data_IF_341696593067
#
_entry.id   IF_341696593067
#
_cell.length_a   1.000
_cell.length_b   1.000
_cell.length_c   1.000
_cell.angle_alpha   90.00
_cell.angle_beta   90.00
_cell.angle_gamma   90.00
#
_symmetry.space_group_name_H-M   'P 1'
#
loop_
_entity.id
_entity.type
_entity.pdbx_description
1 polymer ?
#
# COMPACT_ATOMS: atom_id res chain seq x y z
N UNK A 1 17.84 5.41 -42.33
CA UNK A 1 16.91 6.19 -43.09
C UNK A 1 16.18 6.08 -42.50
N UNK A 2 15.01 6.55 -42.46
CA UNK A 2 13.94 6.63 -41.86
C UNK A 2 12.65 6.17 -41.91
N UNK A 3 11.52 5.93 -41.71
CA UNK A 3 10.34 5.18 -41.58
C UNK A 3 9.45 6.01 -42.50
N UNK A 4 9.04 6.02 -43.21
CA UNK A 4 7.72 7.00 -43.54
C UNK A 4 6.23 6.95 -42.70
N UNK A 5 6.12 6.23 -42.01
CA UNK A 5 4.95 5.86 -41.27
C UNK A 5 5.27 4.83 -40.17
N UNK A 6 5.13 5.74 -39.10
CA UNK A 6 5.09 4.70 -38.06
C UNK A 6 4.25 4.95 -37.14
N UNK A 7 3.73 3.63 -36.33
CA UNK A 7 2.38 3.59 -35.22
C UNK A 7 2.38 3.12 -34.08
N UNK A 8 1.75 3.52 -33.09
CA UNK A 8 2.02 3.14 -31.50
C UNK A 8 0.11 2.67 -31.56
N UNK A 9 -0.10 2.36 -30.70
CA UNK A 9 -1.14 1.86 -29.80
C UNK A 9 -1.36 1.31 -28.98
N UNK A 10 -2.24 2.07 -27.97
CA UNK A 10 -2.65 2.02 -26.59
C UNK A 10 -3.40 2.46 -25.61
N UNK A 11 -3.89 2.02 -24.71
CA UNK A 11 -4.79 3.04 -23.42
C UNK A 11 -4.90 3.90 -23.16
N UNK A 12 -3.33 4.61 -22.92
CA UNK A 12 -3.04 6.06 -22.20
C UNK A 12 -3.97 6.51 -21.27
N UNK A 13 -3.84 6.04 -20.26
CA UNK A 13 -4.94 6.13 -19.39
C UNK A 13 -4.36 7.67 -18.40
N UNK A 14 -3.08 7.40 -18.48
CA UNK A 14 -1.93 8.83 -17.86
C UNK A 14 -0.80 8.65 -18.73
N UNK A 15 -0.43 9.73 -19.46
CA UNK A 15 0.94 9.73 -20.05
C UNK A 15 1.95 10.17 -18.85
N UNK A 16 3.16 9.36 -19.19
CA UNK A 16 4.14 9.01 -17.86
C UNK A 16 5.65 9.25 -18.83
N UNK A 17 6.64 8.96 -18.16
CA UNK A 17 7.87 9.36 -18.75
C UNK A 17 7.98 8.14 -19.55
N UNK A 18 7.70 7.17 -19.33
CA UNK A 18 7.75 5.77 -20.45
C UNK A 18 7.42 6.04 -21.98
N UNK A 19 6.08 6.81 -21.91
CA UNK A 19 5.36 6.92 -23.43
C UNK A 19 6.11 8.05 -23.55
N UNK A 20 7.05 9.02 -23.11
CA UNK A 20 7.20 10.08 -23.50
C UNK A 20 8.52 9.61 -24.23
N UNK A 21 9.49 8.59 -23.71
CA UNK A 21 10.35 8.24 -24.25
C UNK A 21 10.10 6.89 -25.60
N UNK A 22 8.69 6.29 -25.34
CA UNK A 22 8.67 5.33 -26.86
C UNK A 22 7.68 6.38 -28.02
N UNK A 23 7.11 7.59 -27.40
CA UNK A 23 7.31 8.60 -28.41
C UNK A 23 8.46 9.30 -29.08
N UNK A 24 9.20 9.85 -28.07
CA UNK A 24 10.39 10.62 -28.68
C UNK A 24 11.71 9.32 -29.49
N UNK A 25 11.55 8.32 -29.52
CA UNK A 25 12.00 7.22 -29.71
C UNK A 25 11.79 6.57 -31.28
N UNK A 26 10.24 6.73 -31.40
CA UNK A 26 9.05 6.42 -32.77
C UNK A 26 9.58 7.93 -33.46
N UNK A 27 9.10 9.01 -33.10
CA UNK A 27 9.75 10.32 -33.85
C UNK A 27 10.94 10.32 -34.44
N UNK A 28 11.81 10.06 -33.27
CA UNK A 28 13.20 9.82 -34.20
C UNK A 28 13.74 8.96 -35.39
N UNK A 29 12.90 7.79 -35.45
CA UNK A 29 13.01 7.03 -36.28
C UNK A 29 11.95 7.03 -37.45
N UNK A 30 11.13 7.71 -37.73
CA UNK A 30 9.80 8.14 -38.51
C UNK A 30 9.80 9.43 -38.57
N UNK A 31 8.99 9.29 -40.04
CA UNK A 31 8.75 11.03 -40.61
C UNK A 31 7.36 11.20 -40.12
N UNK A 32 6.58 10.58 -39.92
CA UNK A 32 5.27 10.67 -39.71
C UNK A 32 4.77 9.54 -38.22
N UNK A 33 4.21 10.14 -37.17
CA UNK A 33 4.01 9.12 -36.01
C UNK A 33 2.60 9.14 -36.41
N UNK A 34 2.05 7.82 -36.22
CA UNK A 34 0.60 8.30 -35.59
C UNK A 34 0.18 7.60 -34.31
N UNK A 35 -0.67 8.25 -33.67
CA UNK A 35 -0.86 6.88 -32.55
C UNK A 35 -2.24 6.74 -32.12
N UNK A 36 -2.68 5.31 -32.10
CA UNK A 36 -3.73 4.78 -31.85
C UNK A 36 -4.39 4.45 -30.46
N UNK A 37 -5.22 5.32 -29.98
CA UNK A 37 -5.87 5.29 -28.86
C UNK A 37 -6.91 4.51 -28.44
N UNK A 38 -6.85 3.24 -27.64
CA UNK A 38 -8.27 2.26 -27.75
C UNK A 38 -9.06 2.99 -27.11
N UNK A 39 -10.46 2.51 -27.69
CA UNK A 39 -11.88 3.13 -27.13
C UNK A 39 -11.92 2.47 -25.74
N UNK A 40 -13.32 3.01 -25.40
CA UNK A 40 -13.66 2.32 -23.87
C UNK A 40 -13.77 1.20 -23.86
N UNK A 41 -14.57 0.40 -24.92
CA UNK A 41 -14.53 -0.36 -25.55
C UNK A 41 -13.70 -2.12 -25.61
N UNK A 42 -12.50 -1.32 -26.18
CA UNK A 42 -11.53 -2.23 -26.49
C UNK A 42 -10.27 -1.76 -25.08
N UNK A 43 -10.35 -1.29 -24.38
CA UNK A 43 -9.43 -1.10 -23.08
C UNK A 43 -9.77 -2.02 -22.36
N UNK A 44 -11.62 -2.12 -21.73
CA UNK A 44 -12.56 -2.47 -20.79
C UNK A 44 -12.00 -2.08 -19.43
N UNK A 45 -11.85 -3.41 -19.28
CA UNK A 45 -12.09 -2.74 -17.62
C UNK A 45 -10.23 -2.10 -16.97
N UNK A 46 -10.01 -2.00 -18.05
CA UNK A 46 -8.85 -1.35 -17.91
C UNK A 46 -8.64 0.26 -18.38
N UNK A 47 -10.17 1.05 -18.40
CA UNK A 47 -10.16 2.38 -19.49
C UNK A 47 -10.70 3.08 -18.24
N UNK A 48 -9.71 3.54 -17.42
CA UNK A 48 -10.08 4.36 -16.01
C UNK A 48 -10.16 6.05 -16.37
N UNK A 49 -10.19 6.45 -17.52
CA UNK A 49 -10.00 7.74 -17.90
C UNK A 49 -10.82 7.39 -19.71
N UNK A 50 -12.12 8.33 -19.80
CA UNK A 50 -12.56 8.12 -21.11
C UNK A 50 -12.03 8.47 -22.00
N UNK A 51 -12.43 7.43 -22.80
CA UNK A 51 -11.47 7.73 -24.32
C UNK A 51 -11.14 9.08 -25.23
N UNK A 52 -12.35 9.87 -25.17
CA UNK A 52 -12.28 11.28 -25.96
C UNK A 52 -11.09 11.98 -25.12
N UNK A 53 -10.95 12.06 -23.69
CA UNK A 53 -10.09 12.97 -22.84
C UNK A 53 -8.56 12.00 -23.15
N UNK A 54 -8.45 10.33 -23.44
CA UNK A 54 -7.35 10.20 -23.52
C UNK A 54 -6.37 10.87 -24.86
N UNK A 55 -7.86 10.47 -26.14
CA UNK A 55 -7.44 11.13 -27.36
C UNK A 55 -6.52 12.59 -26.87
N UNK A 56 -7.71 13.38 -26.52
CA UNK A 56 -7.12 14.50 -26.25
C UNK A 56 -5.86 14.89 -25.68
N UNK A 57 -5.64 14.27 -24.53
CA UNK A 57 -4.07 14.32 -24.08
C UNK A 57 -2.75 13.73 -25.29
N UNK A 58 -3.21 12.81 -25.84
CA UNK A 58 -2.43 12.14 -27.04
C UNK A 58 -2.54 13.48 -27.93
N UNK A 59 -3.64 13.73 -28.49
CA UNK A 59 -3.26 15.24 -29.57
C UNK A 59 -2.98 16.33 -28.80
N UNK A 60 -2.14 16.74 -27.40
CA UNK A 60 -1.47 17.76 -27.34
C UNK A 60 -0.30 17.34 -27.22
N UNK A 61 0.58 16.28 -27.69
CA UNK A 61 2.15 16.13 -27.47
C UNK A 61 2.47 16.39 -29.27
N UNK A 62 3.51 17.53 -28.78
CA UNK A 62 3.79 18.06 -30.12
C UNK A 62 4.59 17.09 -31.09
N UNK A 63 5.11 15.86 -30.25
CA UNK A 63 5.38 14.95 -31.39
C UNK A 63 5.21 13.63 -31.61
N UNK A 64 3.58 13.83 -31.97
CA UNK A 64 2.45 13.01 -32.20
C UNK A 64 1.92 14.21 -33.63
N UNK A 65 2.19 13.35 -34.71
CA UNK A 65 1.52 14.27 -36.43
C UNK A 65 0.07 13.70 -36.05
N UNK A 66 0.03 12.71 -36.61
CA UNK A 66 -1.90 12.06 -35.70
C UNK A 66 -2.29 11.52 -34.33
N UNK A 67 -2.96 11.67 -34.15
CA UNK A 67 -3.92 10.63 -33.37
C UNK A 67 -5.42 10.25 -33.42
N UNK A 68 -5.77 9.02 -33.53
CA UNK A 68 -6.90 8.54 -33.79
C UNK A 68 -7.61 7.65 -32.39
N UNK A 69 -8.70 7.45 -32.66
CA UNK A 69 -9.45 6.62 -31.51
C UNK A 69 -9.60 5.33 -32.48
N UNK A 70 -9.22 3.90 -31.60
CA UNK A 70 -9.13 2.57 -32.03
C UNK A 70 -11.01 1.97 -31.90
N UNK A 71 -12.01 1.94 -32.52
CA UNK A 71 -13.23 1.80 -32.08
C UNK A 71 -13.13 -0.02 -32.46
N UNK A 72 -13.12 -0.50 -33.47
CA UNK A 72 -12.98 -1.90 -34.09
C UNK A 72 -12.07 -2.91 -33.78
N UNK A 73 -10.70 -2.69 -34.05
CA UNK A 73 -9.43 -3.62 -33.60
C UNK A 73 -8.17 -2.80 -33.96
N UNK A 74 -7.25 -3.30 -33.23
CA UNK A 74 -6.10 -2.85 -33.62
C UNK A 74 -5.45 -2.98 -34.88
N UNK A 75 -6.17 -4.63 -35.32
CA UNK A 75 -5.69 -4.85 -37.10
C UNK A 75 -6.22 -4.57 -38.05
N UNK A 76 -7.52 -3.96 -38.10
CA UNK A 76 -8.15 -2.93 -38.77
C UNK A 76 -7.30 -1.77 -38.71
N UNK A 77 -7.18 -1.05 -37.63
CA UNK A 77 -5.92 -0.13 -37.61
C UNK A 77 -5.06 0.16 -38.11
N UNK A 78 -3.94 -0.94 -38.28
CA UNK A 78 -2.72 -1.14 -38.80
C UNK A 78 -3.09 -1.74 -40.56
N UNK A 79 -4.42 -1.79 -40.61
CA UNK A 79 -4.46 -1.75 -42.01
C UNK A 79 -4.86 -0.73 -43.15
N UNK A 80 -5.72 0.03 -41.86
CA UNK A 80 -6.15 1.13 -42.68
C UNK A 80 -5.24 2.37 -42.90
N UNK A 81 -4.05 2.35 -41.90
CA UNK A 81 -2.55 3.17 -41.67
C UNK A 81 -1.69 2.47 -42.57
N UNK A 82 -1.47 1.55 -43.00
CA UNK A 82 -0.64 0.99 -43.46
C UNK A 82 0.55 1.38 -43.35
N UNK A 83 1.25 1.04 -42.18
CA UNK A 83 2.82 1.76 -41.47
C UNK A 83 3.85 0.93 -41.94
N UNK A 84 5.21 1.48 -42.21
CA UNK A 84 6.24 0.41 -42.69
C UNK A 84 6.60 -0.13 -41.44
N UNK A 85 6.77 0.47 -40.08
CA UNK A 85 6.39 -0.05 -38.50
C UNK A 85 5.30 0.00 -37.38
N UNK A 86 5.53 -0.81 -36.69
CA UNK A 86 4.23 -0.59 -35.17
C UNK A 86 5.67 -0.56 -33.91
N UNK A 87 5.69 0.32 -33.16
CA UNK A 87 6.70 0.51 -31.96
C UNK A 87 5.73 -0.16 -30.59
N UNK A 88 6.60 -0.50 -29.66
CA UNK A 88 6.09 -1.39 -28.66
C UNK A 88 6.75 -1.10 -27.60
N UNK A 89 6.30 -1.08 -26.48
CA UNK A 89 7.60 -0.97 -25.10
C UNK A 89 8.30 -2.25 -25.13
N UNK A 90 9.49 -2.58 -24.88
CA UNK A 90 10.52 -3.44 -24.46
C UNK A 90 9.88 -4.56 -23.68
N UNK A 91 9.04 -4.33 -22.68
CA UNK A 91 8.22 -4.97 -21.66
C UNK A 91 7.12 -5.89 -22.65
N UNK A 92 6.67 -5.94 -23.86
CA UNK A 92 5.75 -6.75 -24.84
C UNK A 92 7.05 -7.65 -25.71
N UNK A 93 8.18 -7.33 -25.70
CA UNK A 93 9.01 -8.51 -26.35
C UNK A 93 9.14 -9.78 -26.22
N UNK A 94 8.63 -10.01 -24.88
CA UNK A 94 8.70 -11.41 -24.65
C UNK A 94 6.91 -12.11 -24.45
N UNK A 95 6.49 -11.45 -24.98
CA UNK A 95 4.84 -11.94 -24.54
C UNK A 95 4.31 -12.09 -26.31
N UNK A 96 3.12 -12.88 -26.41
CA UNK A 96 2.62 -12.88 -27.35
C UNK A 96 2.28 -11.90 -27.99
N UNK A 97 2.43 -11.13 -29.13
CA UNK A 97 2.39 -10.27 -30.23
C UNK A 97 1.37 -10.77 -31.02
N UNK A 98 -0.52 -10.52 -30.80
CA UNK A 98 -1.22 -10.96 -31.75
C UNK A 98 -0.94 -10.38 -33.21
N UNK A 99 -0.55 -9.20 -33.25
CA UNK A 99 0.26 -8.27 -34.31
C UNK A 99 1.10 -8.71 -35.23
N UNK A 100 1.73 -9.65 -34.54
CA UNK A 100 3.52 -9.87 -36.01
C UNK A 100 2.58 -10.51 -36.68
N UNK A 101 2.01 -11.82 -36.58
CA UNK A 101 1.41 -12.68 -37.73
C UNK A 101 0.83 -11.72 -38.81
N UNK A 102 0.11 -10.69 -38.75
CA UNK A 102 -0.67 -9.50 -39.60
C UNK A 102 0.74 -9.06 -39.90
N UNK A 103 1.48 -8.14 -39.42
CA UNK A 103 2.43 -6.97 -39.70
C UNK A 103 3.30 -8.04 -40.80
N UNK A 104 3.87 -9.47 -40.32
CA UNK A 104 4.53 -9.86 -41.27
C UNK A 104 3.53 -10.41 -42.89
N UNK A 105 2.50 -9.84 -43.23
CA UNK A 105 1.36 -10.47 -44.11
C UNK A 105 1.87 -9.27 -44.68
N UNK A 106 1.80 -7.80 -44.41
CA UNK A 106 1.35 -6.30 -45.30
C UNK A 106 3.03 -5.47 -45.27
N UNK A 107 4.15 -6.78 -44.51
CA UNK A 107 5.48 -6.06 -45.04
C UNK A 107 5.91 -4.99 -44.08
N UNK A 108 5.42 -4.61 -42.91
CA UNK A 108 5.69 -4.31 -41.85
C UNK A 108 6.66 -4.31 -40.83
N UNK A 109 7.20 -3.32 -39.88
CA UNK A 109 8.07 -4.27 -38.97
C UNK A 109 7.42 -4.44 -37.42
N UNK A 110 7.31 -5.48 -36.77
CA UNK A 110 7.51 -5.03 -35.29
C UNK A 110 8.85 -4.76 -34.76
N UNK A 111 8.85 -3.36 -33.88
CA UNK A 111 10.20 -2.42 -33.07
C UNK A 111 10.05 -2.66 -31.75
N UNK A 112 11.03 -3.03 -30.99
CA UNK A 112 10.75 -2.82 -29.27
C UNK A 112 11.43 -1.76 -28.54
N UNK A 113 11.07 -0.57 -28.29
CA UNK A 113 11.68 0.61 -28.07
C UNK A 113 12.76 -0.22 -26.73
N UNK A 114 14.40 0.39 -26.80
CA UNK A 114 15.10 0.13 -25.47
C UNK A 114 14.84 1.25 -24.17
N UNK A 115 14.18 0.59 -23.25
CA UNK A 115 13.94 1.41 -21.72
C UNK A 115 13.45 0.47 -20.89
N UNK A 116 14.34 0.34 -19.73
CA UNK A 116 13.78 -0.57 -18.70
C UNK A 116 12.94 0.65 -17.55
N UNK A 117 12.20 1.39 -18.14
CA UNK A 117 11.33 1.48 -17.00
C UNK A 117 9.58 0.62 -16.96
N UNK A 118 9.62 -0.12 -15.97
CA UNK A 118 8.47 -0.62 -15.88
C UNK A 118 7.55 0.44 -15.31
N UNK A 119 6.81 1.28 -15.50
CA UNK A 119 6.06 2.27 -14.96
C UNK A 119 4.70 1.90 -16.55
N UNK A 120 3.62 0.96 -15.79
CA UNK A 120 2.34 1.35 -16.50
C UNK A 120 1.90 2.15 -15.71
N UNK A 121 1.35 2.78 -16.77
CA UNK A 121 -0.11 3.80 -16.44
C UNK A 121 -1.41 3.28 -15.89
N UNK A 122 -1.27 1.97 -16.13
CA UNK A 122 -2.56 1.39 -14.90
C UNK A 122 -1.83 0.96 -13.21
N UNK A 123 -0.73 1.11 -13.58
CA UNK A 123 0.00 0.65 -11.92
C UNK A 123 -0.26 2.23 -11.56
N UNK A 124 -0.17 3.02 -12.10
CA UNK A 124 0.16 4.38 -11.78
C UNK A 124 -1.02 4.85 -10.84
N UNK A 125 -2.33 4.21 -11.54
CA UNK A 125 -3.41 4.98 -11.61
C UNK A 125 -4.42 4.19 -10.52
N UNK A 126 -3.57 2.39 -10.70
CA UNK A 126 -3.91 1.53 -9.43
C UNK A 126 -3.47 2.40 -8.44
N UNK A 127 -1.91 2.54 -8.24
CA UNK A 127 -1.13 3.40 -6.83
C UNK A 127 -2.38 4.52 -7.06
N UNK A 128 -2.28 5.22 -7.45
CA UNK A 128 -3.18 6.83 -6.85
C UNK A 128 -4.86 6.61 -6.63
N UNK A 129 -5.47 5.85 -7.17
CA UNK A 129 -6.71 5.51 -6.62
C UNK A 129 -6.79 4.62 -6.15
N UNK A 130 -5.79 3.82 -5.40
CA UNK A 130 -5.53 2.83 -4.29
C UNK A 130 -5.26 3.49 -3.33
N UNK A 131 -5.19 4.93 -3.08
CA UNK A 131 -4.93 5.65 -1.43
C UNK A 131 -5.89 5.09 -0.40
N UNK A 132 -6.90 4.62 -1.06
CA UNK A 132 -7.81 3.85 -0.35
C UNK A 132 -7.79 2.64 -0.07
N UNK A 133 -6.39 1.74 -0.66
CA UNK A 133 -6.03 0.91 -0.39
C UNK A 133 -5.12 0.43 0.20
N UNK A 134 -5.19 0.39 1.46
CA UNK A 134 -4.27 -0.32 2.26
C UNK A 134 -4.51 -2.19 2.12
N UNK A 135 -4.29 -2.62 1.19
CA UNK A 135 -3.34 -3.59 0.76
C UNK A 135 -4.34 -4.65 0.08
N UNK A 136 -5.00 -4.56 -1.36
CA UNK A 136 -5.04 -5.73 -1.76
C UNK A 136 -4.13 -6.83 -2.02
N UNK A 137 -3.67 -7.52 -0.60
CA UNK A 137 -2.42 -8.78 -1.27
C UNK A 137 -3.68 -9.54 -2.40
N UNK A 138 -2.95 -9.52 -3.78
CA UNK A 138 -3.43 -10.39 -4.32
C UNK A 138 -2.85 -12.08 -3.72
N UNK A 139 -3.77 -13.03 -3.97
CA UNK A 139 -3.10 -14.51 -3.09
C UNK A 139 -2.50 -14.90 -4.51
N UNK A 140 -1.48 -15.13 -4.13
CA UNK A 140 -1.02 -16.17 -5.40
C UNK A 140 -1.62 -17.15 -5.30
N UNK A 141 -2.51 -18.20 -6.31
CA UNK A 141 -3.38 -19.11 -6.11
C UNK A 141 -1.83 -20.22 -5.60
N UNK A 142 -0.71 -20.10 -6.65
CA UNK A 142 0.71 -21.14 -7.00
C UNK A 142 1.14 -21.39 -5.40
N UNK A 143 1.43 -19.70 -4.97
CA UNK A 143 1.90 -20.20 -3.03
C UNK A 143 1.11 -21.06 -2.38
N UNK A 144 -0.10 -20.58 -2.30
CA UNK A 144 -1.60 -21.30 -1.85
C UNK A 144 -1.43 -22.86 -2.40
N UNK A 145 -1.41 -23.37 -3.23
CA UNK A 145 -0.93 -24.88 -3.61
C UNK A 145 0.20 -25.21 -3.30
N UNK A 146 1.29 -24.64 -3.29
CA UNK A 146 2.60 -25.00 -3.16
C UNK A 146 2.47 -25.22 -1.72
N UNK A 147 1.83 -24.78 -0.73
CA UNK A 147 2.04 -24.35 0.48
C UNK A 147 0.52 -25.26 1.07
N UNK A 148 0.08 -26.11 0.49
CA UNK A 148 -1.52 -26.95 0.61
C UNK A 148 -2.14 -26.29 1.30
N UNK A 149 -2.41 -24.89 1.53
CA UNK A 149 -3.33 -24.07 2.23
C UNK A 149 -4.93 -23.98 1.70
N UNK A 150 -5.43 -24.53 2.22
CA UNK A 150 -7.03 -25.00 1.75
C UNK A 150 -7.90 -23.26 2.27
N UNK A 151 -8.37 -22.83 1.93
CA UNK A 151 -9.08 -21.53 1.87
C UNK A 151 -10.20 -21.69 2.57
N UNK A 152 -11.05 -22.72 2.45
CA UNK A 152 -11.89 -23.10 3.57
C UNK A 152 -12.15 -23.18 5.15
N UNK A 153 -10.29 -24.26 5.08
CA UNK A 153 -9.95 -24.30 6.67
C UNK A 153 -9.75 -23.08 6.99
N UNK A 154 -9.00 -21.84 6.46
CA UNK A 154 -8.55 -20.71 7.15
C UNK A 154 -10.14 -19.85 7.20
N UNK A 155 -11.07 -20.04 6.58
CA UNK A 155 -12.41 -19.28 7.08
C UNK A 155 -13.13 -19.88 7.65
N UNK A 156 -13.28 -21.26 8.17
CA UNK A 156 -13.47 -21.94 9.31
C UNK A 156 -13.00 -21.97 10.31
N UNK A 157 -11.58 -21.50 10.31
CA UNK A 157 -10.61 -21.20 11.67
C UNK A 157 -10.99 -19.52 11.86
N UNK A 158 -10.65 -18.68 10.79
CA UNK A 158 -11.66 -18.13 11.44
C UNK A 158 -12.89 -17.37 11.96
N UNK A 159 -13.61 -17.90 11.04
CA UNK A 159 -15.25 -17.73 11.57
C UNK A 159 -15.11 -18.69 13.89
N UNK A 160 -14.26 -19.52 13.44
CA UNK A 160 -14.09 -20.23 15.24
C UNK A 160 -13.73 -19.39 16.37
N UNK A 161 -12.86 -18.03 15.58
CA UNK A 161 -12.66 -17.13 16.93
C UNK A 161 -14.30 -16.17 17.26
N UNK A 162 -14.90 -16.00 16.49
CA UNK A 162 -16.29 -15.44 16.95
C UNK A 162 -16.55 -15.76 18.18
N UNK A 163 -16.95 -14.44 19.25
CA UNK A 163 -17.24 -14.79 20.57
C UNK A 163 -16.23 -15.30 21.79
N UNK A 164 -15.05 -15.69 20.88
CA UNK A 164 -13.77 -16.04 22.18
C UNK A 164 -13.53 -14.57 23.05
N UNK A 165 -13.40 -15.30 24.25
CA UNK A 165 -13.15 -13.97 25.23
C UNK A 165 -11.47 -14.00 25.31
N UNK A 166 -11.01 -12.80 24.71
CA UNK A 166 -9.75 -12.57 24.78
C UNK A 166 -9.48 -11.52 25.73
N UNK A 167 -7.86 -11.50 26.47
CA UNK A 167 -7.60 -10.51 27.56
C UNK A 167 -6.17 -10.16 26.52
N UNK A 168 -6.00 -8.83 26.12
CA UNK A 168 -4.61 -8.47 25.81
C UNK A 168 -4.24 -7.65 26.44
N UNK A 169 -2.72 -7.83 27.03
CA UNK A 169 -1.84 -6.92 27.89
C UNK A 169 -0.78 -6.76 27.34
N UNK A 170 -0.42 -5.06 27.58
CA UNK A 170 0.97 -4.69 26.83
C UNK A 170 1.25 -3.25 26.72
N UNK A 171 2.14 -3.28 25.96
CA UNK A 171 2.72 -2.01 25.38
C UNK A 171 1.94 -1.50 24.55
N UNK A 172 1.60 -0.20 24.93
CA UNK A 172 0.72 0.72 24.00
C UNK A 172 1.93 1.47 23.24
N UNK A 173 1.52 1.56 21.83
CA UNK A 173 2.23 2.12 20.75
C UNK A 173 1.47 3.36 19.38
N UNK A 174 2.15 4.24 19.71
CA UNK A 174 1.39 5.44 18.65
C UNK A 174 2.06 5.17 17.63
N UNK A 175 2.17 4.44 16.61
CA UNK A 175 2.97 5.44 15.21
C UNK A 175 2.34 6.07 14.65
N UNK A 176 3.48 6.88 14.44
CA UNK A 176 2.80 8.51 13.84
C UNK A 176 3.72 8.61 12.43
N UNK A 177 3.20 8.91 11.12
CA UNK A 177 3.62 8.90 9.70
C UNK A 177 3.41 10.70 9.73
N UNK A 178 4.48 10.76 9.40
CA UNK A 178 4.54 12.65 8.87
C UNK A 178 5.12 12.32 7.91
N UNK A 179 4.56 12.56 6.52
CA UNK A 179 4.71 12.35 5.39
C UNK A 179 5.18 14.11 4.93
N UNK A 180 6.52 13.91 4.38
CA UNK A 180 7.24 15.09 4.26
C UNK A 180 6.93 15.29 2.27
N UNK A 181 8.21 16.44 2.13
CA UNK A 181 8.43 17.16 1.11
C UNK A 181 9.59 17.41 1.14
N UNK A 182 10.96 16.85 0.55
CA UNK A 182 11.82 17.40 0.82
C UNK A 182 12.73 17.96 0.17
N UNK A 183 13.15 19.44 0.72
CA UNK A 183 13.91 20.55 0.05
C UNK A 183 14.96 20.26 -0.57
N UNK A 184 15.68 19.22 -0.15
CA UNK A 184 17.23 19.20 -0.35
C UNK A 184 18.13 18.96 0.63
N UNK A 185 19.48 19.51 0.58
CA UNK A 185 20.08 19.50 1.78
C UNK A 185 20.25 20.66 2.23
N UNK A 186 20.52 21.02 3.91
CA UNK A 186 20.29 22.34 4.59
C UNK A 186 21.46 23.26 4.02
N UNK A 187 21.18 24.48 4.22
CA UNK A 187 22.25 25.27 3.96
C UNK A 187 23.55 25.58 5.10
N UNK A 188 23.18 25.14 6.28
CA UNK A 188 23.64 26.31 7.27
C UNK A 188 23.99 25.08 8.17
N UNK A 189 23.43 23.61 7.88
CA UNK A 189 24.44 22.22 8.13
C UNK A 189 24.25 21.01 7.35
N UNK A 190 25.01 19.60 7.40
CA UNK A 190 24.50 18.54 6.87
C UNK A 190 23.32 17.82 7.24
N UNK A 191 21.83 18.26 7.49
CA UNK A 191 20.80 17.63 7.57
C UNK A 191 20.13 17.69 6.13
N UNK A 192 18.87 16.97 6.40
CA UNK A 192 17.73 17.08 5.39
C UNK A 192 16.70 18.39 5.61
N UNK A 193 16.78 19.46 4.57
CA UNK A 193 15.15 19.91 4.83
C UNK A 193 14.02 19.30 4.31
N UNK A 194 13.18 19.27 5.65
CA UNK A 194 12.15 18.79 4.72
C UNK A 194 10.50 19.70 5.19
N UNK A 195 9.73 19.79 4.20
CA UNK A 195 8.34 20.90 4.49
C UNK A 195 7.37 19.40 4.86
N UNK A 196 6.33 19.72 6.15
CA UNK A 196 5.34 18.84 6.34
C UNK A 196 4.22 18.85 5.45
N UNK A 197 3.81 17.72 4.67
CA UNK A 197 3.00 17.99 4.00
C UNK A 197 1.45 17.25 4.68
N UNK A 198 1.53 16.03 5.86
CA UNK A 198 0.29 15.38 6.29
C UNK A 198 0.80 14.40 7.50
N UNK A 199 -0.33 14.41 8.52
CA UNK A 199 0.27 13.62 9.63
C UNK A 199 -0.55 12.65 10.08
N UNK A 200 -0.44 11.41 10.09
CA UNK A 200 -1.42 10.27 10.56
C UNK A 200 -0.57 9.40 11.67
N UNK A 201 -1.52 9.06 12.29
CA UNK A 201 -1.70 8.22 13.30
C UNK A 201 -2.17 6.95 13.09
N UNK A 202 -1.26 6.02 13.77
CA UNK A 202 -1.92 4.61 14.45
C UNK A 202 -2.15 3.67 15.38
N UNK A 203 -2.64 2.93 15.58
CA UNK A 203 -2.76 2.25 16.75
C UNK A 203 -1.23 1.27 16.86
N UNK A 204 -0.24 0.84 17.47
CA UNK A 204 0.42 -0.05 17.84
C UNK A 204 0.74 -0.52 18.79
N UNK A 205 1.99 -1.59 19.17
CA UNK A 205 2.00 -2.60 20.57
C UNK A 205 0.81 -3.39 20.21
N UNK A 206 0.48 -3.60 21.58
CA UNK A 206 -0.47 -4.08 22.36
C UNK A 206 -2.13 -3.59 21.58
N UNK A 207 -2.42 -2.43 21.69
CA UNK A 207 -3.06 -1.95 21.38
C UNK A 207 -3.91 -2.53 19.79
N UNK A 208 -2.60 -2.28 18.71
CA UNK A 208 -3.49 -2.97 17.04
C UNK A 208 -3.41 -4.47 17.28
N UNK A 209 -3.11 -5.34 18.60
CA UNK A 209 -3.46 -6.58 18.52
C UNK A 209 -4.85 -6.60 19.37
N UNK A 210 -5.11 -5.85 20.34
CA UNK A 210 -6.51 -5.84 21.11
C UNK A 210 -7.41 -5.65 19.48
N UNK A 211 -7.09 -4.38 18.61
CA UNK A 211 -7.94 -3.92 17.85
C UNK A 211 -8.06 -5.26 16.64
N UNK A 212 -6.72 -6.20 16.52
CA UNK A 212 -7.11 -7.30 15.42
C UNK A 212 -8.35 -7.94 15.89
N UNK A 213 -7.74 -8.89 17.10
CA UNK A 213 -9.01 -9.78 17.98
C UNK A 213 -9.87 -9.23 17.75
N UNK A 214 -10.19 -8.21 18.28
CA UNK A 214 -11.75 -7.63 18.13
C UNK A 214 -12.22 -7.72 16.64
N UNK A 215 -11.78 -7.51 15.68
CA UNK A 215 -11.79 -7.58 14.10
C UNK A 215 -12.03 -8.82 13.68
N UNK A 216 -11.54 -9.87 14.30
CA UNK A 216 -11.70 -11.03 13.82
C UNK A 216 -12.95 -11.95 14.54
N UNK A 217 -13.80 -11.19 15.46
CA UNK A 217 -15.01 -11.53 16.01
C UNK A 217 -14.63 -11.67 17.39
N UNK A 218 -13.64 -11.81 18.43
CA UNK A 218 -13.39 -11.79 19.21
C UNK A 218 -14.32 -11.14 20.65
N UNK A 219 -14.28 -11.36 21.33
CA UNK A 219 -15.00 -10.05 22.84
C UNK A 219 -13.77 -10.45 23.41
N UNK A 220 -12.69 -8.78 23.08
CA UNK A 220 -11.60 -8.26 23.42
C UNK A 220 -11.55 -7.32 24.40
N UNK A 221 -10.87 -7.87 25.53
CA UNK A 221 -10.32 -6.78 26.25
C UNK A 221 -8.81 -6.59 26.55
N UNK A 222 -8.72 -5.13 26.70
CA UNK A 222 -7.46 -4.71 26.63
C UNK A 222 -7.21 -3.64 27.94
N UNK A 223 -5.96 -4.33 28.36
CA UNK A 223 -5.22 -3.44 29.92
C UNK A 223 -3.95 -3.27 28.96
N UNK A 224 -3.63 -1.98 29.36
CA UNK A 224 -1.88 -1.30 29.23
C UNK A 224 -2.36 -0.25 30.39
N UNK A 225 -0.71 0.35 30.23
CA UNK A 225 -0.30 1.52 30.70
C UNK A 225 -0.09 2.75 29.96
N UNK A 226 -0.42 4.01 29.98
CA UNK A 226 -0.19 5.00 29.12
C UNK A 226 0.27 6.40 30.01
N UNK A 227 0.82 7.07 29.26
CA UNK A 227 1.12 8.36 30.42
C UNK A 227 -0.22 9.27 30.35
N UNK A 228 0.07 10.31 31.10
CA UNK A 228 -1.11 11.44 31.28
C UNK A 228 -0.68 12.39 30.35
N UNK A 229 -1.14 12.13 28.88
CA UNK A 229 -0.92 12.85 27.83
C UNK A 229 -2.18 12.59 27.13
N UNK A 230 -1.79 13.61 26.17
CA UNK A 230 -2.94 13.62 24.79
C UNK A 230 -3.56 12.34 23.80
N UNK A 231 -2.48 11.39 23.75
CA UNK A 231 -2.84 10.15 23.50
C UNK A 231 -3.94 9.17 23.97
N UNK A 232 -4.32 9.60 25.46
CA UNK A 232 -5.45 9.23 25.85
C UNK A 232 -7.03 9.04 24.99
N UNK A 233 -7.10 10.02 24.48
CA UNK A 233 -8.60 9.84 23.61
C UNK A 233 -8.32 9.32 22.08
N UNK A 234 -7.15 9.31 21.78
CA UNK A 234 -7.04 8.98 20.33
C UNK A 234 -7.23 7.34 20.49
N UNK A 235 -6.16 6.71 21.55
CA UNK A 235 -6.03 5.28 22.11
C UNK A 235 -7.55 4.88 22.32
N UNK A 236 -8.30 5.29 23.29
CA UNK A 236 -9.83 5.58 23.57
C UNK A 236 -10.48 4.89 22.47
N UNK A 237 -10.73 6.12 21.87
CA UNK A 237 -11.68 6.34 20.41
C UNK A 237 -11.44 5.53 19.28
N UNK A 238 -10.12 5.49 19.70
CA UNK A 238 -9.83 3.97 18.16
C UNK A 238 -10.51 2.71 18.40
N UNK A 239 -9.73 2.15 20.08
CA UNK A 239 -10.54 1.10 20.33
C UNK A 239 -11.61 0.69 20.65
N UNK A 240 -12.66 1.81 21.08
CA UNK A 240 -14.22 1.81 21.24
C UNK A 240 -14.60 1.42 20.01
N UNK A 241 -14.55 2.04 18.99
CA UNK A 241 -14.88 2.08 17.33
C UNK A 241 -14.38 0.55 17.25
N UNK A 242 -13.39 -0.23 17.35
CA UNK A 242 -13.08 -1.54 17.30
C UNK A 242 -13.51 -2.69 18.06
N UNK A 243 -14.73 -2.54 19.22
CA UNK A 243 -15.61 -2.83 19.92
C UNK A 243 -14.65 -3.71 20.82
N UNK A 244 -13.68 -3.02 20.99
CA UNK A 244 -12.65 -3.64 22.62
C UNK A 244 -13.15 -2.68 24.08
N UNK A 245 -13.42 -3.61 24.85
CA UNK A 245 -13.24 -3.38 26.19
C UNK A 245 -11.91 -2.70 26.88
N UNK A 246 -11.99 -1.28 27.04
CA UNK A 246 -10.51 -0.69 27.34
C UNK A 246 -10.41 -0.57 28.87
N UNK A 247 -9.03 -0.89 29.63
CA UNK A 247 -9.05 -0.45 30.73
C UNK A 247 -7.71 0.05 30.95
N UNK A 248 -7.62 1.51 30.42
CA UNK A 248 -6.23 2.29 30.41
C UNK A 248 -5.87 2.63 31.55
N UNK A 249 -4.81 2.29 32.30
CA UNK A 249 -4.10 2.85 33.39
C UNK A 249 -3.57 4.34 33.00
N UNK A 250 -3.39 5.52 33.74
CA UNK A 250 -2.89 6.95 33.75
C UNK A 250 -1.80 6.69 34.39
N UNK A 251 -0.24 6.41 34.11
CA UNK A 251 0.69 6.73 34.82
C UNK A 251 1.57 8.61 34.66
N UNK A 252 1.57 9.11 35.64
CA UNK A 252 2.10 10.53 35.62
C UNK A 252 3.72 10.41 35.36
N UNK A 253 4.20 9.66 35.67
CA UNK A 253 5.84 9.62 35.46
C UNK A 253 6.44 9.15 34.11
N UNK A 254 5.68 8.40 33.22
CA UNK A 254 5.87 7.94 31.93
C UNK A 254 5.52 9.04 31.15
N UNK A 255 5.71 8.79 29.76
CA UNK A 255 5.40 9.07 28.57
C UNK A 255 4.39 8.12 27.68
N UNK A 256 3.55 8.22 27.33
CA UNK A 256 3.18 7.54 25.82
C UNK A 256 3.81 6.93 24.59
N UNK A 257 4.26 5.79 24.61
CA UNK A 257 5.96 5.22 23.72
C UNK A 257 4.59 5.68 22.33
N UNK A 258 5.55 6.79 21.81
CA UNK A 258 5.16 7.47 20.17
C UNK A 258 6.42 6.66 19.28
N UNK A 259 5.98 6.40 18.32
CA UNK A 259 7.64 6.42 17.42
C UNK A 259 6.81 7.30 16.01
N UNK A 260 7.83 7.95 15.90
CA UNK A 260 7.57 9.42 14.88
C UNK A 260 8.54 8.67 13.20
N UNK A 261 7.68 8.79 12.24
CA UNK A 261 8.46 8.40 10.97
C UNK A 261 8.09 9.67 9.78
N UNK A 262 9.05 10.63 9.82
CA UNK A 262 9.40 11.33 8.77
C UNK A 262 9.56 10.81 7.20
N UNK A 263 8.75 10.93 6.35
CA UNK A 263 8.69 10.03 5.37
C UNK A 263 8.12 10.89 3.95
N UNK A 264 9.92 11.14 2.90
CA UNK A 264 9.61 11.50 1.45
C UNK A 264 8.93 10.33 0.73
N UNK A 265 7.90 10.40 -0.14
CA UNK A 265 7.24 8.90 -0.65
C UNK A 265 7.47 8.32 0.01
N UNK A 266 7.93 6.98 -0.80
CA UNK A 266 8.86 5.60 0.15
C UNK A 266 9.38 5.41 0.87
N UNK A 267 10.89 6.74 1.03
CA UNK A 267 11.91 6.70 2.06
C UNK A 267 11.48 7.68 3.19
N UNK A 268 12.08 6.60 4.32
CA UNK A 268 12.14 7.26 5.81
C UNK A 268 13.29 7.69 5.70
N UNK A 269 13.24 8.89 5.98
CA UNK A 269 14.19 10.00 6.38
C UNK A 269 14.50 10.42 7.40
N UNK A 270 14.09 9.69 9.00
CA UNK A 270 13.92 10.26 9.90
C UNK A 270 12.88 9.29 10.92
N UNK A 271 13.35 8.39 11.75
CA UNK A 271 13.01 7.83 13.28
C UNK A 271 12.95 8.34 14.05
N UNK A 272 11.96 9.39 14.95
CA UNK A 272 11.97 10.32 16.20
C UNK A 272 11.05 8.84 17.51
N UNK A 273 11.87 8.09 18.19
CA UNK A 273 11.05 7.68 19.16
C UNK A 273 10.75 8.25 20.62
N UNK A 274 10.27 8.77 21.00
CA UNK A 274 9.41 9.07 22.08
C UNK A 274 8.94 7.87 23.32
N UNK A 275 9.63 7.32 24.71
CA UNK A 275 9.41 6.01 24.91
C UNK A 275 9.94 6.13 26.47
N UNK A 276 9.57 5.55 27.28
CA UNK A 276 10.11 5.31 28.67
C UNK A 276 9.80 3.49 28.83
N UNK A 277 11.35 3.25 29.44
CA UNK A 277 11.36 1.54 29.61
C UNK A 277 11.68 1.42 31.26
N UNK A 278 11.04 2.64 32.34
CA UNK A 278 10.96 2.36 33.64
C UNK A 278 10.40 1.66 34.02
N UNK A 279 10.38 1.06 34.96
CA UNK A 279 10.00 -0.43 35.45
C UNK A 279 8.68 0.46 36.41
N UNK A 280 7.00 -0.05 36.28
CA UNK A 280 6.08 0.04 36.60
C UNK A 280 5.81 0.45 37.96
N UNK A 281 5.28 1.64 38.65
CA UNK A 281 5.13 1.63 39.87
C UNK A 281 4.12 0.68 40.66
N UNK A 282 4.97 0.11 41.81
CA UNK A 282 4.02 -1.11 42.64
C UNK A 282 2.78 -0.85 42.51
N UNK A 283 2.25 0.37 42.46
CA UNK A 283 0.31 0.42 42.73
C UNK A 283 -0.29 0.27 41.57
N UNK A 284 0.25 0.38 40.51
CA UNK A 284 0.19 0.32 38.63
C UNK A 284 0.15 -0.95 38.73
N UNK A 285 1.29 -1.89 39.29
CA UNK A 285 0.96 -2.88 38.62
C UNK A 285 0.41 -3.79 39.75
N UNK A 286 0.19 -3.41 41.12
CA UNK A 286 -0.72 -4.20 41.84
C UNK A 286 -2.21 -3.94 41.52
N UNK A 287 -2.70 -3.20 40.65
CA UNK A 287 -3.96 -2.79 39.89
C UNK A 287 -3.80 -3.94 38.74
N UNK A 288 -2.93 -3.75 37.97
CA UNK A 288 -2.70 -5.01 36.68
C UNK A 288 -3.26 -6.24 37.24
N UNK A 289 -2.34 -6.35 38.06
CA UNK A 289 -2.94 -7.86 38.81
C UNK A 289 -4.05 -8.09 39.34
N UNK A 290 -4.79 -7.27 39.99
CA UNK A 290 -6.12 -7.42 40.51
C UNK A 290 -7.12 -7.63 39.25
N UNK A 291 -6.70 -6.58 38.07
CA UNK A 291 -7.60 -6.74 36.90
C UNK A 291 -7.42 -8.08 36.28
N UNK A 292 -6.63 -8.30 36.51
CA UNK A 292 -6.08 -10.19 35.61
C UNK A 292 -7.10 -10.86 36.49
N UNK A 293 -6.56 -11.59 37.76
CA UNK A 293 -7.00 -11.62 38.95
C UNK A 293 -8.76 -11.90 38.46
N UNK A 294 -9.18 -10.93 38.49
CA UNK A 294 -10.68 -10.68 38.60
C UNK A 294 -11.27 -11.51 37.27
N UNK A 295 -10.80 -11.62 36.20
CA UNK A 295 -11.16 -11.77 34.90
C UNK A 295 -10.74 -13.40 34.55
N UNK A 296 -9.76 -13.79 34.61
CA UNK A 296 -8.64 -15.01 34.55
C UNK A 296 -9.47 -15.98 33.73
N UNK A 297 -10.52 -16.66 35.01
CA UNK A 297 -11.27 -17.59 34.87
C UNK A 297 -12.13 -17.81 34.15
N UNK A 298 -12.73 -16.30 33.18
CA UNK A 298 -13.43 -15.95 32.18
C UNK A 298 -13.19 -16.45 31.19
N UNK A 299 -12.13 -15.91 30.09
CA UNK A 299 -10.98 -15.97 29.36
C UNK A 299 -10.60 -17.32 28.66
N UNK A 300 -10.82 -17.03 27.52
CA UNK A 300 -10.65 -18.30 26.45
C UNK A 300 -8.80 -18.10 26.35
N UNK A 301 -8.76 -17.05 26.10
CA UNK A 301 -6.88 -16.47 26.11
C UNK A 301 -6.77 -15.20 26.51
N UNK A 302 -5.45 -15.46 27.04
CA UNK A 302 -5.09 -14.17 27.39
C UNK A 302 -3.04 -14.03 26.69
N UNK A 303 -3.47 -13.07 25.82
CA UNK A 303 -2.27 -12.00 25.22
C UNK A 303 -1.69 -11.09 25.63
N UNK A 304 0.14 -11.90 26.06
CA UNK A 304 0.83 -10.92 26.53
C UNK A 304 1.55 -10.18 25.18
N UNK A 305 1.64 -8.82 25.23
CA UNK A 305 2.33 -8.02 24.01
C UNK A 305 3.48 -7.19 24.82
N UNK A 306 4.83 -7.83 24.92
CA UNK A 306 6.08 -6.91 25.30
C UNK A 306 6.73 -6.12 24.53
N UNK A 307 6.73 -5.04 24.31
CA UNK A 307 7.72 -4.47 23.41
C UNK A 307 8.98 -3.69 24.31
N UNK A 308 9.15 -3.97 25.71
CA UNK A 308 10.14 -3.79 26.65
C UNK A 308 10.08 -2.25 26.84
N UNK A 309 8.70 -1.70 27.26
CA UNK A 309 8.75 -0.37 27.79
C UNK A 309 7.86 -0.66 28.95
N UNK A 310 7.75 -1.35 29.17
CA UNK A 310 8.04 -1.77 31.02
C UNK A 310 6.51 -2.20 31.53
N UNK A 311 5.61 -2.48 30.63
CA UNK A 311 3.90 -3.07 31.17
C UNK A 311 4.34 -4.26 31.37
N UNK A 312 4.76 -5.24 30.80
CA UNK A 312 5.25 -6.41 30.76
C UNK A 312 6.49 -7.02 32.43
N UNK A 313 6.22 -6.84 32.88
CA UNK A 313 6.58 -6.93 34.35
C UNK A 313 7.48 -8.66 34.93
N UNK A 314 8.66 -8.91 35.03
CA UNK A 314 8.76 -9.81 35.93
C UNK A 314 7.58 -10.46 36.92
N UNK A 315 7.46 -9.54 37.65
CA UNK A 315 6.20 -9.84 38.96
C UNK A 315 4.53 -10.04 38.52
N UNK A 316 4.65 -9.85 37.17
CA UNK A 316 2.97 -9.72 36.07
C UNK A 316 3.35 -10.97 35.59
N UNK A 317 4.08 -11.27 34.83
CA UNK A 317 4.37 -12.69 34.12
C UNK A 317 4.49 -13.92 35.54
N UNK A 318 5.05 -13.83 36.68
CA UNK A 318 5.36 -14.81 37.62
C UNK A 318 3.61 -14.80 38.45
N UNK A 319 2.64 -14.09 38.99
CA UNK A 319 1.62 -14.34 39.03
C UNK A 319 0.85 -14.97 37.54
N UNK A 320 0.69 -14.16 36.63
CA UNK A 320 0.14 -15.02 35.35
C UNK A 320 -0.18 -16.20 35.93
N UNK A 321 1.50 -16.86 36.04
CA UNK A 321 1.73 -18.16 35.80
C UNK A 321 1.21 -18.83 37.11
N UNK A 322 1.01 -18.43 38.17
CA UNK A 322 0.71 -18.99 39.36
C UNK A 322 -0.80 -19.03 39.44
N UNK A 323 -1.88 -18.36 38.50
CA UNK A 323 -2.89 -18.42 37.86
C UNK A 323 -3.31 -19.70 37.14
N UNK A 324 -2.53 -20.59 36.72
CA UNK A 324 -2.69 -21.62 35.78
C UNK A 324 -3.00 -23.02 36.83
#
# INVERSE_FOLDING_TARGET
>A
MKYKKVIITGKFNIIHPGHLRILEFAKNISEKLIVGVLSDKLARDDAFIKDKIRLLNIKSIKLIDEAHLIRNSIEHFIQATKPDAVIKGFEYKNKFNIEKKFLDKIGSKLIFSSGTANLSSADLLRREFSSNYMTQIKSDDDYLRRYKINKDKIKKTINSFKGLKVMVLGDTIIDEYQACESLGMSREDTSIAVKPIEKKKFLGGAAILAAHASSLGAKTKFISVIGDDDQYKFIKNNLEKQGVFINLIKDKSRITTKKVRFRSGNTTLLRFNEFDQSPLPNFIENKIIKLIKKDIDKIDLLILSDFSYGVITKKLVETINELK
#
